data_IF_399016259906
#
_entry.id   IF_399016259906
#
_cell.length_a   1.000
_cell.length_b   1.000
_cell.length_c   1.000
_cell.angle_alpha   90.00
_cell.angle_beta   90.00
_cell.angle_gamma   90.00
#
_symmetry.space_group_name_H-M   'P 1'
#
loop_
_entity.id
_entity.type
_entity.pdbx_description
1 polymer ?
#
# COMPACT_ATOMS: atom_id res chain seq x y z
N UNK A 1 24.81 -1.65 54.46
CA UNK A 1 24.36 -2.89 55.39
C UNK A 1 24.57 -3.72 54.30
N UNK A 2 25.46 -5.05 53.86
CA UNK A 2 25.14 -6.74 53.43
C UNK A 2 25.03 -7.32 54.77
N UNK A 3 24.79 -8.50 54.98
CA UNK A 3 24.67 -9.87 54.09
C UNK A 3 24.25 -10.54 54.06
N UNK A 4 23.74 -11.50 53.39
CA UNK A 4 24.38 -13.00 53.59
C UNK A 4 23.92 -13.92 52.31
N UNK A 5 25.29 -14.12 51.15
CA UNK A 5 26.15 -15.31 51.09
C UNK A 5 25.97 -16.75 50.69
N UNK A 6 26.88 -16.63 49.48
CA UNK A 6 27.34 -17.75 48.64
C UNK A 6 27.80 -19.05 49.52
N UNK A 7 27.62 -20.38 48.81
CA UNK A 7 28.97 -20.98 48.65
C UNK A 7 29.31 -21.36 47.28
N UNK A 8 30.56 -21.27 47.02
CA UNK A 8 31.02 -22.38 45.84
C UNK A 8 31.24 -23.41 46.34
N UNK A 9 31.18 -24.59 45.34
CA UNK A 9 32.45 -25.43 45.75
C UNK A 9 33.28 -25.91 45.05
N UNK A 10 34.52 -25.94 45.57
CA UNK A 10 36.42 -26.20 44.86
C UNK A 10 36.40 -27.84 44.40
N UNK A 11 36.70 -26.94 43.42
CA UNK A 11 38.23 -28.85 42.91
C UNK A 11 38.26 -30.04 43.20
N UNK A 12 38.46 -30.79 41.90
CA UNK A 12 39.21 -31.90 41.53
C UNK A 12 38.56 -33.28 41.73
N UNK A 13 39.27 -34.27 41.19
CA UNK A 13 40.45 -34.26 40.21
C UNK A 13 40.36 -34.70 38.69
N UNK A 14 41.75 -34.49 38.13
CA UNK A 14 42.45 -35.22 37.15
C UNK A 14 42.23 -36.53 36.97
N UNK A 15 42.09 -37.67 36.03
CA UNK A 15 42.45 -38.47 35.52
C UNK A 15 41.48 -39.21 34.63
N UNK A 16 41.46 -39.08 33.24
CA UNK A 16 41.21 -39.51 32.08
C UNK A 16 42.21 -39.75 31.00
N UNK A 17 42.72 -40.58 30.17
CA UNK A 17 43.54 -40.96 29.98
C UNK A 17 42.57 -40.34 28.25
N UNK A 18 44.21 -39.38 27.10
CA UNK A 18 43.84 -39.25 26.05
C UNK A 18 43.77 -40.66 25.32
N UNK A 19 43.11 -41.10 24.57
CA UNK A 19 43.13 -41.70 23.38
C UNK A 19 43.68 -41.26 22.53
N UNK A 20 44.66 -41.54 21.45
CA UNK A 20 45.07 -41.11 20.45
C UNK A 20 43.79 -41.20 19.48
N UNK A 21 42.94 -39.93 18.94
CA UNK A 21 41.71 -39.20 18.26
C UNK A 21 42.83 -39.35 16.80
N UNK A 22 42.04 -40.86 15.74
CA UNK A 22 43.02 -41.01 14.58
C UNK A 22 42.88 -39.24 13.97
N UNK A 23 43.52 -39.22 12.84
CA UNK A 23 43.34 -37.86 11.89
C UNK A 23 42.31 -37.92 10.98
N UNK A 24 41.96 -39.23 10.57
CA UNK A 24 40.32 -39.25 9.96
C UNK A 24 39.28 -39.15 10.97
N UNK A 25 38.72 -39.27 11.99
CA UNK A 25 37.84 -38.59 13.21
C UNK A 25 38.14 -37.16 13.39
N UNK A 26 38.87 -36.27 13.21
CA UNK A 26 38.92 -35.16 13.52
C UNK A 26 38.64 -34.22 12.20
N UNK A 27 38.88 -34.93 10.64
CA UNK A 27 38.07 -34.62 9.66
C UNK A 27 36.79 -34.96 9.54
N UNK A 28 36.18 -35.72 10.45
CA UNK A 28 34.67 -35.95 10.05
C UNK A 28 33.45 -35.21 11.32
N UNK A 29 34.22 -34.83 12.13
CA UNK A 29 33.65 -33.53 13.27
C UNK A 29 34.13 -32.37 12.34
N UNK A 30 34.97 -31.71 11.91
CA UNK A 30 35.00 -30.89 11.22
C UNK A 30 34.09 -30.26 9.90
N UNK A 31 33.74 -31.81 9.50
CA UNK A 31 32.86 -31.69 8.35
C UNK A 31 31.20 -31.63 8.94
N UNK A 32 31.33 -32.08 9.82
CA UNK A 32 30.03 -32.07 10.90
C UNK A 32 29.83 -31.02 11.69
N UNK A 33 30.48 -29.76 12.01
CA UNK A 33 30.67 -28.83 12.24
C UNK A 33 30.49 -28.03 11.21
N UNK A 34 31.50 -27.85 9.90
CA UNK A 34 31.22 -27.36 8.80
C UNK A 34 29.51 -27.45 8.20
N UNK A 35 28.93 -28.52 8.81
CA UNK A 35 27.42 -28.94 8.14
C UNK A 35 26.60 -28.35 8.80
N UNK A 36 26.60 -27.59 10.07
CA UNK A 36 25.85 -27.17 11.14
C UNK A 36 26.27 -25.75 11.30
N UNK A 37 26.93 -24.72 10.52
CA UNK A 37 27.01 -23.76 10.98
C UNK A 37 26.47 -23.36 8.94
N UNK A 38 25.99 -24.12 8.25
CA UNK A 38 25.61 -23.73 7.37
C UNK A 38 23.88 -23.16 6.83
N UNK A 39 23.37 -23.17 8.44
CA UNK A 39 22.11 -22.42 7.92
C UNK A 39 22.09 -21.25 8.67
N UNK A 40 22.07 -20.45 7.63
CA UNK A 40 22.03 -19.16 7.37
C UNK A 40 22.33 -18.27 6.27
N UNK A 41 21.38 -18.94 5.26
CA UNK A 41 21.40 -18.31 3.92
C UNK A 41 19.79 -18.50 4.03
N UNK A 42 19.28 -17.22 4.04
CA UNK A 42 17.78 -16.94 3.39
C UNK A 42 17.49 -18.00 1.75
N UNK A 43 16.40 -18.68 1.56
CA UNK A 43 16.82 -19.17 0.16
C UNK A 43 16.24 -17.55 -0.38
N UNK A 44 17.11 -17.59 -1.24
CA UNK A 44 17.41 -16.61 -2.35
C UNK A 44 16.01 -17.09 -2.40
N UNK A 45 14.98 -15.98 -3.05
CA UNK A 45 13.38 -15.69 -3.48
C UNK A 45 13.27 -16.06 -5.00
N UNK A 46 13.50 -16.97 -5.14
CA UNK A 46 13.63 -17.19 -6.95
C UNK A 46 12.50 -16.41 -7.14
N UNK A 47 13.06 -15.22 -8.17
CA UNK A 47 12.02 -14.19 -8.55
C UNK A 47 11.37 -14.90 -9.87
N UNK A 48 10.05 -14.68 -9.45
CA UNK A 48 9.08 -15.82 -10.55
C UNK A 48 9.41 -15.98 -12.06
N UNK A 49 9.26 -16.98 -12.75
CA UNK A 49 10.47 -17.06 -13.97
C UNK A 49 10.04 -15.92 -15.05
N UNK A 50 10.65 -15.16 -15.60
CA UNK A 50 11.26 -14.33 -16.44
C UNK A 50 9.76 -14.56 -17.20
N UNK A 51 9.01 -13.02 -16.62
CA UNK A 51 7.71 -13.14 -17.31
C UNK A 51 8.27 -12.37 -19.07
N UNK A 52 8.05 -12.91 -20.35
CA UNK A 52 8.17 -12.48 -21.70
C UNK A 52 7.64 -11.41 -21.86
N UNK A 53 8.99 -10.01 -21.72
CA UNK A 53 8.54 -8.60 -21.90
C UNK A 53 8.48 -8.49 -23.27
N UNK A 54 7.51 -8.17 -24.05
CA UNK A 54 7.43 -7.89 -24.95
C UNK A 54 7.11 -6.47 -25.38
N UNK A 55 8.53 -5.51 -26.35
CA UNK A 55 7.91 -4.37 -26.92
C UNK A 55 6.51 -4.45 -27.10
N UNK A 56 5.60 -3.35 -27.09
CA UNK A 56 4.87 -2.32 -27.38
C UNK A 56 4.14 -2.76 -28.67
N UNK A 57 4.04 -4.11 -29.01
CA UNK A 57 2.83 -4.94 -29.79
C UNK A 57 1.20 -5.08 -29.70
N UNK A 58 0.82 -3.85 -29.88
CA UNK A 58 -0.98 -4.43 -29.81
C UNK A 58 -1.43 -5.50 -29.62
N UNK A 59 -2.02 -6.19 -28.91
CA UNK A 59 -2.88 -7.74 -28.84
C UNK A 59 -4.11 -7.22 -28.09
N UNK A 60 -4.89 -7.24 -29.26
CA UNK A 60 -6.55 -7.46 -28.55
C UNK A 60 -6.96 -8.05 -27.06
N UNK A 61 -5.78 -9.47 -26.99
CA UNK A 61 -6.44 -9.87 -25.51
C UNK A 61 -6.08 -9.24 -24.45
N UNK A 62 -4.85 -8.76 -24.30
CA UNK A 62 -4.85 -7.59 -23.25
C UNK A 62 -5.77 -7.08 -22.94
N UNK A 63 -6.21 -5.64 -23.64
CA UNK A 63 -6.92 -4.99 -23.75
C UNK A 63 -8.86 -5.28 -23.21
N UNK A 64 -9.19 -6.46 -23.65
CA UNK A 64 -9.90 -7.50 -23.05
C UNK A 64 -9.52 -7.68 -21.21
N UNK A 65 -8.76 -8.19 -20.87
CA UNK A 65 -7.68 -8.50 -19.56
C UNK A 65 -7.95 -7.23 -18.62
N UNK A 66 -7.68 -6.51 -19.07
CA UNK A 66 -7.80 -4.98 -18.15
C UNK A 66 -8.49 -4.28 -18.61
N UNK A 67 -9.54 -5.10 -19.15
CA UNK A 67 -11.00 -4.33 -18.48
C UNK A 67 -11.90 -4.93 -17.72
N UNK A 68 -11.40 -6.09 -17.43
CA UNK A 68 -11.92 -6.69 -16.17
C UNK A 68 -10.94 -6.56 -14.80
N UNK A 69 -9.78 -5.80 -14.98
CA UNK A 69 -9.15 -6.60 -14.18
C UNK A 69 -8.56 -4.63 -14.02
N UNK A 70 -8.78 -3.74 -13.34
CA UNK A 70 -8.32 -2.91 -12.65
C UNK A 70 -6.34 -2.65 -12.24
N UNK A 71 -6.05 -3.67 -11.36
CA UNK A 71 -5.05 -3.55 -11.04
C UNK A 71 -3.75 -4.26 -12.04
N UNK A 72 -4.07 -4.63 -13.08
CA UNK A 72 -3.04 -4.39 -14.19
C UNK A 72 -2.76 -3.27 -14.62
N UNK A 73 -1.49 -3.07 -15.56
CA UNK A 73 -1.04 -2.14 -15.92
C UNK A 73 -1.96 -1.59 -17.34
N UNK A 74 -2.23 -0.31 -17.56
CA UNK A 74 -3.11 -0.06 -18.26
C UNK A 74 -2.68 0.61 -19.37
N UNK A 75 -1.88 1.48 -18.84
CA UNK A 75 -0.72 2.63 -20.05
C UNK A 75 0.19 1.88 -20.74
N UNK A 76 -0.18 0.99 -21.23
CA UNK A 76 0.66 -0.13 -22.54
C UNK A 76 0.52 0.88 -23.57
N UNK A 77 -0.66 1.84 -23.89
CA UNK A 77 -0.62 2.52 -25.28
C UNK A 77 -1.04 3.89 -24.90
N UNK A 78 0.21 4.44 -23.78
CA UNK A 78 0.23 5.95 -23.33
C UNK A 78 1.61 6.42 -24.40
N UNK A 79 1.72 7.74 -24.77
CA UNK A 79 3.28 7.85 -24.80
C UNK A 79 2.95 9.60 -24.41
N UNK A 80 2.06 10.48 -23.45
CA UNK A 80 2.07 11.26 -22.87
C UNK A 80 0.89 11.30 -22.32
N UNK A 81 1.33 12.69 -21.22
CA UNK A 81 -0.18 13.26 -20.93
C UNK A 81 -0.02 11.93 -19.56
N UNK A 82 -0.10 11.20 -18.74
CA UNK A 82 0.22 10.27 -18.26
C UNK A 82 0.87 9.55 -16.99
N UNK A 83 -0.06 9.15 -16.04
CA UNK A 83 1.28 8.30 -14.49
C UNK A 83 -0.08 7.16 -14.64
N UNK A 84 1.09 6.08 -13.70
CA UNK A 84 0.11 5.12 -13.18
C UNK A 84 1.42 4.63 -11.91
N UNK A 85 0.35 4.57 -11.09
CA UNK A 85 1.00 3.69 -9.87
C UNK A 85 0.28 3.17 -9.06
N UNK A 86 1.09 2.06 -7.60
CA UNK A 86 0.71 1.04 -7.42
C UNK A 86 0.98 1.26 -5.72
N UNK A 87 -0.26 2.09 -4.93
CA UNK A 87 0.26 2.32 -3.39
C UNK A 87 0.39 0.91 -2.78
N UNK A 88 1.41 1.02 -1.53
CA UNK A 88 1.44 -0.45 -1.03
C UNK A 88 1.76 0.41 0.15
N UNK A 89 1.04 0.14 1.25
CA UNK A 89 1.16 0.77 2.73
C UNK A 89 1.28 -0.65 3.68
N UNK A 90 2.25 -0.30 4.27
CA UNK A 90 2.45 -2.18 5.09
C UNK A 90 3.05 -1.39 6.91
N UNK A 91 2.36 -1.87 7.76
CA UNK A 91 1.94 -1.57 8.53
C UNK A 91 2.62 -2.48 9.66
N UNK A 92 3.91 -2.61 11.06
CA UNK A 92 4.31 -3.82 11.26
C UNK A 92 3.01 -4.03 12.95
N UNK A 93 3.00 -5.11 13.56
CA UNK A 93 2.14 -5.47 14.04
C UNK A 93 1.56 -4.04 15.53
N UNK A 94 2.77 -3.72 15.71
CA UNK A 94 2.87 -2.75 16.79
C UNK A 94 2.73 -0.91 16.29
N UNK A 95 2.92 -1.21 14.95
CA UNK A 95 2.61 0.54 14.48
C UNK A 95 4.08 1.20 14.57
N UNK A 96 5.28 0.00 15.05
CA UNK A 96 6.72 0.60 14.89
C UNK A 96 7.05 1.35 13.83
N UNK A 97 6.38 0.39 12.33
CA UNK A 97 7.33 1.10 11.20
C UNK A 97 5.63 0.80 10.42
N UNK A 98 5.23 2.18 9.76
CA UNK A 98 4.58 2.13 8.86
C UNK A 98 5.38 2.72 7.63
N UNK A 99 5.39 1.96 6.45
CA UNK A 99 6.08 2.54 5.34
C UNK A 99 5.25 2.12 3.81
N UNK A 100 5.04 3.35 3.42
CA UNK A 100 4.50 2.99 2.37
C UNK A 100 5.26 2.80 0.78
N UNK A 101 5.01 2.35 -0.56
CA UNK A 101 5.74 2.30 -1.55
C UNK A 101 5.06 2.49 -2.37
N UNK A 102 5.41 3.61 -3.73
CA UNK A 102 4.70 3.21 -4.25
C UNK A 102 5.86 3.39 -6.16
N UNK A 103 5.58 2.12 -6.54
CA UNK A 103 6.19 1.66 -8.14
C UNK A 103 5.12 2.89 -9.12
N UNK A 104 5.18 3.20 -9.92
CA UNK A 104 4.84 3.47 -11.12
C UNK A 104 6.18 4.24 -12.39
N UNK A 105 5.20 4.82 -13.44
CA UNK A 105 5.80 5.55 -14.57
C UNK A 105 4.79 6.90 -14.70
N UNK A 106 5.58 7.75 -14.93
CA UNK A 106 5.00 9.37 -15.14
C UNK A 106 5.97 9.52 -16.58
N UNK A 107 4.73 10.12 -17.51
CA UNK A 107 4.76 10.69 -19.13
C UNK A 107 4.08 12.26 -19.04
N UNK A 108 5.44 12.98 -19.18
CA UNK A 108 5.25 14.69 -19.17
C UNK A 108 4.27 14.69 -20.47
N UNK A 109 3.40 16.02 -20.40
CA UNK A 109 1.86 16.27 -20.78
C UNK A 109 2.50 15.95 -22.56
N UNK A 110 3.66 16.25 -23.15
CA UNK A 110 4.61 16.64 -24.42
C UNK A 110 5.02 15.47 -24.98
N UNK A 111 5.11 14.10 -23.79
CA UNK A 111 5.76 13.10 -23.75
C UNK A 111 7.56 13.33 -24.04
N UNK A 112 8.10 14.28 -23.52
CA UNK A 112 9.61 14.61 -23.63
C UNK A 112 10.13 13.85 -22.29
N UNK A 113 9.97 14.53 -21.40
CA UNK A 113 9.90 13.67 -20.38
C UNK A 113 9.40 12.56 -19.95
N UNK A 114 10.10 11.20 -19.46
CA UNK A 114 9.40 10.08 -19.41
C UNK A 114 10.64 9.02 -18.71
N UNK A 115 9.63 8.55 -17.31
CA UNK A 115 10.82 7.70 -16.57
C UNK A 115 9.91 6.74 -15.65
N UNK A 116 10.05 5.54 -15.12
CA UNK A 116 9.93 4.76 -14.12
C UNK A 116 10.11 5.39 -12.97
N UNK A 117 8.74 5.19 -11.88
CA UNK A 117 9.92 5.75 -10.38
C UNK A 117 9.75 4.33 -9.56
N UNK A 118 10.13 4.41 -7.90
CA UNK A 118 9.78 4.04 -7.16
C UNK A 118 9.93 5.22 -5.52
N UNK A 119 8.20 5.74 -5.69
CA UNK A 119 8.71 6.62 -3.73
C UNK A 119 8.53 5.47 -2.50
N UNK A 120 9.27 6.01 -1.79
CA UNK A 120 8.93 5.93 -0.41
C UNK A 120 8.53 6.44 0.68
N UNK A 121 7.66 6.59 1.45
CA UNK A 121 7.56 7.31 2.35
C UNK A 121 7.51 6.34 3.63
N UNK A 122 8.26 6.92 4.73
CA UNK A 122 8.12 6.53 6.20
C UNK A 122 6.80 7.26 7.05
N UNK A 123 5.82 6.58 7.49
CA UNK A 123 4.71 7.35 7.82
C UNK A 123 4.40 7.44 9.20
N UNK A 124 5.81 6.95 9.95
CA UNK A 124 6.37 7.91 11.36
C UNK A 124 6.81 9.29 11.47
N UNK A 125 7.95 9.36 10.33
CA UNK A 125 8.77 10.42 10.26
C UNK A 125 7.98 11.24 9.76
N UNK A 126 7.30 10.83 8.44
CA UNK A 126 6.98 11.54 6.99
C UNK A 126 8.27 12.11 6.25
N UNK A 127 9.03 11.39 6.51
CA UNK A 127 10.50 11.38 5.53
C UNK A 127 9.98 10.35 3.91
N UNK A 128 10.01 11.31 2.91
CA UNK A 128 10.01 10.72 1.22
C UNK A 128 11.05 10.72 0.54
N UNK A 129 11.45 9.49 -0.28
CA UNK A 129 12.42 9.34 -1.48
C UNK A 129 11.94 9.16 -2.53
N UNK A 130 12.65 9.97 -3.74
CA UNK A 130 11.67 9.71 -5.31
C UNK A 130 13.07 9.31 -5.94
N UNK A 131 13.10 7.70 -6.33
CA UNK A 131 13.64 7.19 -7.12
C UNK A 131 13.58 7.27 -8.50
N UNK A 132 14.52 7.58 -9.51
CA UNK A 132 14.31 7.76 -10.81
C UNK A 132 14.61 6.68 -11.37
N UNK A 133 14.08 5.93 -12.63
CA UNK A 133 15.15 5.15 -13.66
C UNK A 133 14.19 5.31 -14.80
N UNK A 134 15.18 4.98 -15.72
CA UNK A 134 14.73 4.97 -17.51
C UNK A 134 13.79 4.09 -17.15
N UNK A 135 12.66 4.50 -18.76
CA UNK A 135 11.43 3.67 -18.69
C UNK A 135 12.11 2.18 -19.57
N UNK A 136 13.02 2.13 -19.94
CA UNK A 136 13.63 0.76 -20.25
C UNK A 136 13.79 -0.16 -19.11
N UNK A 137 14.03 0.73 -18.02
CA UNK A 137 13.66 -0.61 -16.54
C UNK A 137 12.59 -1.00 -16.06
N UNK A 138 11.23 -0.23 -16.77
CA UNK A 138 10.04 -1.07 -16.19
C UNK A 138 9.52 -1.79 -17.07
N UNK A 139 9.02 -2.92 -16.57
CA UNK A 139 8.13 -4.22 -17.27
C UNK A 139 7.33 -4.47 -16.41
N UNK A 140 6.60 -5.26 -17.43
CA UNK A 140 4.71 -5.69 -16.83
C UNK A 140 4.33 -7.04 -17.33
N UNK A 141 3.73 -7.65 -16.36
CA UNK A 141 2.96 -8.84 -16.39
C UNK A 141 1.76 -8.70 -17.74
N UNK A 142 1.63 -9.30 -18.50
CA UNK A 142 0.63 -9.77 -19.33
C UNK A 142 -0.82 -10.46 -18.84
N UNK A 143 -0.10 -11.10 -17.72
CA UNK A 143 -1.43 -12.01 -17.35
C UNK A 143 -1.77 -11.79 -15.49
N UNK A 144 -1.02 -11.18 -14.95
CA UNK A 144 -0.98 -10.56 -13.33
C UNK A 144 -0.74 -9.66 -13.19
N UNK A 145 -1.45 -9.23 -11.90
CA UNK A 145 -0.43 -7.64 -11.49
C UNK A 145 0.61 -8.14 -10.91
N UNK A 146 2.06 -7.76 -11.80
CA UNK A 146 2.96 -7.84 -11.30
C UNK A 146 4.25 -6.67 -12.41
N UNK A 147 5.02 -6.34 -11.69
CA UNK A 147 5.41 -5.42 -12.81
C UNK A 147 7.28 -5.20 -11.78
N UNK A 148 8.20 -4.73 -12.69
CA UNK A 148 9.40 -4.01 -12.64
C UNK A 148 10.06 -3.29 -12.47
N UNK A 149 10.62 -2.39 -11.85
CA UNK A 149 11.71 -1.69 -12.01
C UNK A 149 13.44 -1.63 -11.69
N UNK A 150 14.31 -2.13 -12.87
CA UNK A 150 15.47 -2.82 -12.79
C UNK A 150 15.48 -3.76 -11.90
N UNK A 151 15.74 -3.81 -10.28
CA UNK A 151 16.09 -5.34 -9.76
C UNK A 151 14.95 -4.87 -8.94
N UNK A 152 14.16 -4.01 -8.66
CA UNK A 152 12.20 -3.85 -7.76
C UNK A 152 11.69 -5.03 -8.39
N UNK A 153 10.72 -5.17 -8.09
CA UNK A 153 9.68 -6.25 -7.81
C UNK A 153 8.53 -5.76 -7.25
N UNK A 154 7.28 -6.03 -7.67
CA UNK A 154 6.40 -5.16 -7.09
C UNK A 154 4.78 -6.38 -7.95
N UNK A 155 3.81 -6.83 -7.20
CA UNK A 155 2.76 -7.88 -7.39
C UNK A 155 1.87 -7.97 -6.20
N UNK A 156 0.64 -8.40 -6.91
CA UNK A 156 -0.10 -8.83 -5.86
C UNK A 156 0.03 -9.49 -4.50
N UNK A 157 1.13 -10.44 -4.09
CA UNK A 157 1.31 -11.24 -3.35
C UNK A 157 2.87 -11.20 -2.53
N UNK A 158 3.71 -10.06 -2.81
CA UNK A 158 5.03 -9.59 -2.88
C UNK A 158 5.75 -8.13 -3.60
N UNK A 159 6.48 -7.70 -2.95
CA UNK A 159 7.01 -6.71 -3.01
C UNK A 159 8.65 -7.19 -2.84
N UNK A 160 9.79 -6.62 -3.13
CA UNK A 160 11.12 -6.61 -3.14
C UNK A 160 11.57 -5.18 -3.44
N UNK A 161 12.95 -4.79 -2.73
CA UNK A 161 13.31 -3.62 -3.24
C UNK A 161 14.66 -3.98 -3.11
N UNK A 162 15.27 -3.23 -3.97
CA UNK A 162 17.15 -3.05 -4.34
C UNK A 162 17.15 -2.07 -4.72
N UNK A 163 17.08 -0.95 -4.06
CA UNK A 163 17.51 0.10 -3.72
C UNK A 163 18.90 0.64 -3.87
N UNK A 164 19.52 1.84 -4.02
CA UNK A 164 21.18 1.87 -3.52
C UNK A 164 21.35 3.41 -4.62
N UNK A 165 21.00 4.21 -4.45
CA UNK A 165 21.13 5.31 -5.20
C UNK A 165 21.42 6.29 -3.66
N UNK A 166 22.09 7.35 -4.32
CA UNK A 166 22.67 8.78 -3.24
C UNK A 166 21.68 9.17 -2.06
N UNK A 167 20.45 8.48 -2.54
CA UNK A 167 19.44 9.56 -1.58
C UNK A 167 19.12 8.28 -0.63
N UNK A 168 18.52 6.98 -0.75
CA UNK A 168 18.14 5.95 0.52
C UNK A 168 18.71 4.68 -0.33
N UNK A 169 19.22 3.83 0.48
CA UNK A 169 19.77 2.61 0.75
C UNK A 169 18.94 1.78 0.97
N UNK A 170 17.51 0.84 0.54
CA UNK A 170 16.65 -0.18 1.08
C UNK A 170 16.91 -1.14 0.11
N UNK A 171 16.75 -2.33 1.08
CA UNK A 171 17.31 -3.29 0.43
C UNK A 171 16.09 -4.60 1.15
N UNK A 172 15.47 -5.57 0.86
CA UNK A 172 14.75 -6.28 1.61
C UNK A 172 13.12 -6.93 0.41
N UNK A 173 12.45 -7.65 1.51
CA UNK A 173 11.68 -8.43 0.20
C UNK A 173 10.06 -8.61 1.64
N UNK A 174 9.15 -8.05 1.31
CA UNK A 174 7.66 -8.34 1.96
C UNK A 174 6.68 -9.12 1.18
N UNK A 175 6.33 -9.89 1.53
CA UNK A 175 4.90 -11.24 1.24
C UNK A 175 3.99 -10.77 1.54
N UNK A 176 2.76 -10.84 0.59
CA UNK A 176 1.45 -10.51 1.04
C UNK A 176 0.81 -11.86 1.41
N UNK A 177 0.00 -12.25 2.79
CA UNK A 177 -0.55 -13.69 2.30
C UNK A 177 -1.99 -12.85 2.74
N UNK A 178 -3.46 -13.91 2.44
CA UNK A 178 -4.21 -13.86 3.00
C UNK A 178 -5.43 -12.49 2.38
N UNK A 179 -4.69 -12.44 0.74
CA UNK A 179 -5.32 -10.86 0.51
C UNK A 179 -6.72 -10.96 0.56
N UNK A 180 -7.28 -9.88 0.89
CA UNK A 180 -8.59 -9.53 0.58
C UNK A 180 -9.24 -8.76 -0.78
N UNK A 181 -9.38 -9.14 -1.70
CA UNK A 181 -9.94 -8.80 -3.00
C UNK A 181 -10.66 -7.99 -2.92
N UNK A 182 -10.86 -6.44 -3.96
CA UNK A 182 -11.92 -5.81 -4.18
C UNK A 182 -12.98 -6.20 -4.47
N UNK A 183 -13.87 -6.75 -4.23
CA UNK A 183 -15.31 -7.10 -4.85
C UNK A 183 -16.62 -6.13 -5.02
N UNK A 184 -17.21 -5.85 -6.21
CA UNK A 184 -18.05 -5.05 -6.52
C UNK A 184 -19.26 -5.30 -5.69
N UNK A 185 -19.83 -6.59 -5.54
CA UNK A 185 -21.14 -7.22 -5.03
C UNK A 185 -22.07 -7.40 -6.42
N UNK A 186 -21.48 -7.55 -7.61
CA UNK A 186 -21.77 -7.39 -9.05
C UNK A 186 -21.19 -8.75 -10.02
N UNK A 187 -21.79 -9.23 -10.85
CA UNK A 187 -21.06 -10.31 -11.31
C UNK A 187 -20.09 -10.10 -12.39
N UNK A 188 -20.28 -9.09 -12.85
CA UNK A 188 -18.87 -8.37 -13.34
C UNK A 188 -18.18 -7.61 -12.18
N UNK A 189 -16.36 -7.75 -12.23
CA UNK A 189 -15.44 -6.62 -11.60
C UNK A 189 -15.35 -5.50 -12.13
N UNK A 190 -16.21 -4.17 -12.32
CA UNK A 190 -15.77 -3.43 -12.90
C UNK A 190 -14.41 -2.67 -11.91
N UNK A 191 -13.92 -2.56 -11.02
CA UNK A 191 -13.67 -2.22 -9.50
C UNK A 191 -14.41 -1.13 -9.41
N UNK A 192 -13.49 -0.35 -7.97
CA UNK A 192 -14.05 0.42 -7.30
C UNK A 192 -14.69 1.72 -7.52
N UNK A 193 -14.46 2.20 -8.89
CA UNK A 193 -15.09 2.75 -9.74
C UNK A 193 -16.28 2.50 -10.38
N UNK A 194 -17.13 1.76 -10.29
CA UNK A 194 -18.18 1.39 -11.16
C UNK A 194 -18.15 1.42 -12.45
N UNK A 195 -19.41 2.10 -13.03
CA UNK A 195 -19.63 2.61 -14.52
C UNK A 195 -18.62 3.98 -14.89
N UNK A 196 -18.08 4.56 -13.60
CA UNK A 196 -16.89 5.81 -14.39
C UNK A 196 -16.04 5.00 -14.69
N UNK A 197 -15.50 4.24 -14.46
CA UNK A 197 -14.18 3.30 -14.99
C UNK A 197 -14.10 3.59 -16.45
N UNK A 198 -15.00 3.63 -17.37
CA UNK A 198 -15.32 3.28 -18.63
C UNK A 198 -15.63 5.13 -18.91
N UNK A 199 -16.25 5.90 -18.40
CA UNK A 199 -16.15 7.60 -18.84
C UNK A 199 -14.88 7.68 -19.52
N UNK A 200 -14.46 8.35 -20.87
CA UNK A 200 -13.45 9.14 -21.27
C UNK A 200 -12.80 10.24 -20.47
N UNK A 201 -11.65 10.37 -20.65
CA UNK A 201 -11.22 11.57 -20.43
C UNK A 201 -10.98 12.00 -19.06
N UNK A 202 -11.57 10.85 -17.68
CA UNK A 202 -11.19 11.36 -16.49
C UNK A 202 -9.95 11.53 -16.19
N UNK A 203 -9.59 12.87 -15.49
CA UNK A 203 -8.24 12.99 -14.93
C UNK A 203 -7.44 11.85 -13.80
N UNK A 204 -8.23 10.91 -13.13
CA UNK A 204 -7.81 9.97 -12.21
C UNK A 204 -8.86 8.77 -12.25
N UNK A 205 -8.22 7.57 -12.62
CA UNK A 205 -8.81 6.56 -12.21
C UNK A 205 -8.24 6.26 -11.14
N UNK A 206 -9.08 5.03 -10.40
CA UNK A 206 -8.93 4.23 -9.07
C UNK A 206 -9.04 2.52 -9.06
N UNK A 207 -8.23 2.00 -8.08
CA UNK A 207 -8.53 0.45 -8.21
C UNK A 207 -7.96 0.28 -7.01
N UNK A 208 -8.63 -0.40 -6.40
CA UNK A 208 -8.07 -1.42 -5.45
C UNK A 208 -7.70 -2.77 -5.49
N UNK A 209 -6.47 -3.17 -4.98
CA UNK A 209 -6.27 -4.73 -5.44
C UNK A 209 -6.36 -5.56 -4.20
N UNK A 210 -6.26 -4.83 -3.06
CA UNK A 210 -6.53 -5.40 -1.30
C UNK A 210 -6.84 -4.85 -0.32
N UNK A 211 -7.89 -4.97 -0.17
CA UNK A 211 -8.58 -4.17 0.86
C UNK A 211 -8.03 -4.39 2.69
N UNK A 212 -7.23 -5.97 2.55
CA UNK A 212 -5.88 -5.97 3.87
C UNK A 212 -6.07 -7.35 3.80
N UNK A 213 -4.44 -7.68 3.68
CA UNK A 213 -3.88 -8.85 3.75
C UNK A 213 -2.61 -8.52 4.98
N UNK A 214 -2.52 -9.49 5.49
CA UNK A 214 -1.12 -10.02 6.51
C UNK A 214 0.25 -10.21 5.82
N UNK A 215 1.25 -9.66 6.40
CA UNK A 215 2.48 -9.66 5.75
C UNK A 215 3.69 -9.99 6.76
N UNK A 216 4.42 -10.73 5.92
CA UNK A 216 5.60 -11.44 6.34
C UNK A 216 7.02 -10.80 5.43
N UNK A 217 7.87 -10.62 6.14
CA UNK A 217 9.67 -10.11 5.31
C UNK A 217 9.82 -9.33 6.47
N UNK A 218 11.03 -8.43 5.84
CA UNK A 218 11.98 -7.04 6.30
C UNK A 218 12.29 -6.22 5.04
N UNK A 219 12.21 -5.20 5.53
CA UNK A 219 12.91 -4.00 4.55
C UNK A 219 13.52 -3.66 5.90
N UNK A 220 15.32 -3.44 4.98
CA UNK A 220 16.11 -2.46 5.86
C UNK A 220 16.46 -1.23 4.62
N UNK A 221 16.14 -0.18 5.85
CA UNK A 221 16.27 1.53 5.24
C UNK A 221 17.17 1.94 5.76
N UNK A 222 18.11 2.49 5.59
CA UNK A 222 19.28 3.29 5.76
C UNK A 222 20.10 2.49 6.63
N UNK A 223 20.29 1.18 6.74
CA UNK A 223 20.53 0.33 8.07
C UNK A 223 20.24 0.03 9.06
N UNK A 224 18.40 0.75 9.09
CA UNK A 224 17.40 0.15 10.03
C UNK A 224 16.55 -0.50 9.78
N UNK A 225 16.40 -1.73 10.39
CA UNK A 225 15.57 -2.74 9.82
C UNK A 225 14.23 -2.39 10.34
N UNK A 226 12.74 -2.73 9.44
CA UNK A 226 11.90 -2.68 9.46
C UNK A 226 10.95 -4.51 9.56
N UNK A 227 10.81 -4.84 10.47
CA UNK A 227 10.03 -6.28 10.51
C UNK A 227 8.47 -5.89 10.22
N UNK A 228 7.62 -6.51 9.57
CA UNK A 228 6.52 -6.76 9.13
C UNK A 228 5.89 -7.54 9.25
N UNK A 229 6.57 -8.81 10.04
CA UNK A 229 6.00 -10.17 10.25
C UNK A 229 4.58 -10.32 11.33
N UNK A 230 3.45 -10.74 10.31
CA UNK A 230 2.04 -10.76 11.01
C UNK A 230 1.82 -9.51 11.28
N UNK A 231 2.40 -8.07 10.79
CA UNK A 231 1.79 -7.11 10.14
C UNK A 231 0.44 -6.75 9.33
N UNK A 232 -0.16 -5.45 8.56
CA UNK A 232 -1.36 -5.58 7.76
C UNK A 232 -0.75 -4.70 6.93
N UNK A 233 -1.08 -4.95 5.85
CA UNK A 233 -1.04 -4.18 4.22
C UNK A 233 -1.98 -3.87 3.67
N UNK A 234 -1.79 -2.62 2.61
CA UNK A 234 -3.75 -2.04 1.58
C UNK A 234 -2.44 -2.71 0.66
N UNK A 235 -3.28 -2.32 -0.50
CA UNK A 235 -2.63 -2.05 -1.65
C UNK A 235 -3.81 -1.67 -2.84
N UNK A 236 -3.35 -0.21 -2.90
CA UNK A 236 -4.72 0.91 -4.19
C UNK A 236 -3.63 0.79 -5.39
N UNK A 237 -4.66 1.73 -6.43
CA UNK A 237 -3.34 1.77 -7.82
C UNK A 237 -4.55 3.15 -8.57
N UNK A 238 -3.82 3.95 -8.96
CA UNK A 238 -4.13 5.12 -9.81
C UNK A 238 -3.34 5.17 -11.36
N UNK A 239 -4.45 5.69 -12.06
CA UNK A 239 -3.71 6.45 -13.04
C UNK A 239 -4.63 6.92 -14.43
N UNK A 240 -3.83 7.59 -14.96
CA UNK A 240 -4.93 9.10 -15.99
C UNK A 240 -3.25 9.93 -16.30
N UNK A 241 -4.40 10.99 -16.64
CA UNK A 241 -3.23 12.35 -16.66
C UNK A 241 -3.44 13.25 -15.65
N UNK A 242 -3.67 13.00 -14.71
CA UNK A 242 -3.66 13.92 -13.37
C UNK A 242 -4.70 13.52 -12.06
N UNK A 243 -3.89 14.06 -10.92
CA UNK A 243 -4.94 14.17 -9.67
C UNK A 243 -5.96 15.23 -9.75
N UNK A 244 -7.30 15.19 -8.83
CA UNK A 244 -8.06 15.80 -8.95
C UNK A 244 -8.00 17.53 -8.73
N UNK A 245 -8.66 18.63 -8.86
CA UNK A 245 -8.13 19.86 -8.18
C UNK A 245 -8.22 19.70 -6.37
N UNK A 246 -9.10 19.34 -5.85
CA UNK A 246 -9.17 18.97 -4.50
C UNK A 246 -10.06 17.87 -4.53
N UNK A 247 -9.48 17.26 -3.37
CA UNK A 247 -9.76 15.89 -3.02
C UNK A 247 -9.47 15.90 -1.40
N UNK A 248 -10.21 14.90 -0.51
CA UNK A 248 -9.64 14.00 0.43
C UNK A 248 -10.06 12.56 0.31
N UNK A 249 -8.98 12.23 0.85
CA UNK A 249 -8.58 10.45 0.51
C UNK A 249 -8.43 10.18 2.20
N UNK A 250 -8.73 9.25 2.45
CA UNK A 250 -8.48 8.20 3.90
C UNK A 250 -8.57 6.69 3.58
N UNK A 251 -7.17 6.07 4.18
CA UNK A 251 -7.35 4.62 4.28
C UNK A 251 -6.85 4.60 5.84
N UNK A 252 -7.60 3.29 6.33
CA UNK A 252 -7.34 2.28 7.08
C UNK A 252 -7.43 0.82 7.04
N UNK A 253 -6.45 0.04 7.35
CA UNK A 253 -6.73 -1.50 8.00
C UNK A 253 -6.29 -2.27 9.18
N UNK A 254 -5.72 -1.08 9.62
CA UNK A 254 -5.55 -0.79 11.87
C UNK A 254 -6.21 -0.29 12.36
N UNK A 255 -7.85 -0.78 12.20
CA UNK A 255 -8.60 -0.62 13.42
C UNK A 255 -8.47 -1.64 14.77
N UNK A 256 -9.38 -1.41 15.63
CA UNK A 256 -8.97 -2.58 17.02
C UNK A 256 -9.81 -3.72 16.60
N UNK A 257 -10.77 -3.57 16.06
CA UNK A 257 -11.29 -4.97 15.64
C UNK A 257 -9.96 -5.28 14.36
N UNK A 258 -10.20 -6.54 14.63
CA UNK A 258 -8.34 -7.27 12.94
C UNK A 258 -9.14 -7.87 11.71
N UNK A 259 -8.82 -7.31 11.36
CA UNK A 259 -9.03 -7.65 9.57
C UNK A 259 -10.24 -6.07 9.05
N UNK A 260 -10.47 -5.39 10.39
CA UNK A 260 -11.58 -4.31 9.08
C UNK A 260 -10.79 -3.45 8.67
N UNK A 261 -11.32 -2.48 7.05
CA UNK A 261 -10.37 -1.87 6.74
C UNK A 261 -11.53 -0.91 6.03
N UNK A 262 -11.16 0.57 6.03
CA UNK A 262 -11.61 1.75 5.50
C UNK A 262 -10.78 2.27 4.25
N UNK A 263 -11.43 2.73 3.33
CA UNK A 263 -10.94 3.69 2.39
C UNK A 263 -12.04 4.49 1.86
N UNK A 264 -11.72 5.93 1.86
CA UNK A 264 -12.90 6.50 1.58
C UNK A 264 -12.20 8.08 0.40
N UNK A 265 -12.78 8.19 -0.52
CA UNK A 265 -12.21 9.43 -1.56
C UNK A 265 -13.21 10.45 -1.77
N UNK A 266 -13.14 11.34 -1.73
CA UNK A 266 -14.09 12.71 -1.86
C UNK A 266 -12.91 13.87 -2.85
N UNK A 267 -13.66 14.30 -3.93
CA UNK A 267 -12.89 15.25 -4.79
C UNK A 267 -13.66 15.79 -6.07
N UNK A 268 -13.50 16.39 -6.61
CA UNK A 268 -13.59 17.45 -7.07
C UNK A 268 -13.20 17.10 -8.66
N UNK A 269 -14.73 16.78 -9.87
CA UNK A 269 -14.51 15.45 -10.63
C UNK A 269 -15.00 16.48 -11.84
N UNK A 270 -13.79 16.43 -12.74
CA UNK A 270 -14.08 17.60 -14.00
C UNK A 270 -15.21 16.52 -14.89
N UNK A 271 -16.57 17.44 -15.17
CA UNK A 271 -17.60 16.97 -15.87
C UNK A 271 -18.02 17.85 -17.09
N UNK A 272 -17.62 16.78 -18.55
CA UNK A 272 -18.14 18.13 -19.68
C UNK A 272 -18.05 19.67 -19.66
N UNK A 273 -17.02 20.11 -19.02
CA UNK A 273 -16.77 21.66 -18.85
C UNK A 273 -17.59 22.39 -17.73
N UNK A 274 -17.78 21.51 -16.79
CA UNK A 274 -17.84 21.85 -15.36
C UNK A 274 -17.36 21.20 -14.12
N UNK A 275 -17.38 20.93 -13.23
CA UNK A 275 -16.98 19.80 -12.66
C UNK A 275 -18.02 19.31 -11.41
N UNK A 276 -18.26 18.22 -10.74
CA UNK A 276 -18.70 18.24 -9.77
C UNK A 276 -17.62 17.37 -8.51
N UNK A 277 -18.77 16.95 -6.95
CA UNK A 277 -17.83 16.77 -6.09
C UNK A 277 -18.54 15.52 -6.15
N UNK A 278 -17.45 14.32 -6.29
CA UNK A 278 -17.91 12.69 -6.36
C UNK A 278 -17.25 12.47 -5.00
N UNK A 279 -17.64 10.93 -4.77
CA UNK A 279 -17.14 10.13 -3.44
C UNK A 279 -17.02 8.78 -4.29
N UNK A 280 -16.44 7.92 -3.51
CA UNK A 280 -15.86 6.52 -3.64
C UNK A 280 -15.27 5.66 -2.56
N UNK A 281 -16.11 4.73 -1.95
CA UNK A 281 -15.14 4.10 -0.95
C UNK A 281 -15.34 2.67 -0.17
N UNK A 282 -14.77 2.75 0.55
CA UNK A 282 -15.73 1.07 0.80
C UNK A 282 -15.01 0.68 2.81
N UNK A 283 -16.22 0.45 3.47
CA UNK A 283 -15.93 -0.11 4.65
C UNK A 283 -16.05 -1.53 4.73
N UNK A 284 -15.16 -2.34 5.25
CA UNK A 284 -15.14 -3.82 5.13
C UNK A 284 -14.88 -4.36 6.59
N UNK A 285 -15.54 -5.09 6.87
CA UNK A 285 -15.87 -6.36 8.07
C UNK A 285 -16.52 -7.14 8.03
N UNK A 286 -15.52 -8.35 8.92
CA UNK A 286 -16.50 -9.86 9.23
C UNK A 286 -16.67 -10.51 7.91
N UNK A 287 -15.85 -10.09 6.69
CA UNK A 287 -16.58 -10.78 5.34
C UNK A 287 -17.26 -9.64 4.75
N UNK A 288 -17.95 -8.68 5.21
CA UNK A 288 -19.49 -7.77 4.46
C UNK A 288 -18.04 -6.95 4.03
N UNK A 289 -18.33 -6.08 2.79
CA UNK A 289 -18.30 -4.94 2.69
C UNK A 289 -19.00 -3.96 1.81
N UNK A 290 -19.34 -2.92 3.36
CA UNK A 290 -19.90 -1.87 2.71
C UNK A 290 -19.91 -0.92 1.49
N UNK A 291 -20.27 -0.50 0.94
CA UNK A 291 -19.87 -0.04 -0.47
C UNK A 291 -20.31 1.43 -0.32
N UNK A 292 -19.55 2.16 -0.65
CA UNK A 292 -20.11 3.66 -0.93
C UNK A 292 -19.12 4.20 -2.28
N UNK A 293 -20.69 4.66 -2.57
CA UNK A 293 -20.42 6.12 -4.17
C UNK A 293 -21.30 6.90 -4.65
N UNK A 294 -21.03 7.88 -5.33
CA UNK A 294 -21.81 8.77 -6.20
C UNK A 294 -22.58 8.22 -7.28
N UNK A 295 -22.24 7.19 -7.60
CA UNK A 295 -23.02 5.85 -8.54
C UNK A 295 -23.81 5.04 -8.11
N UNK A 296 -24.13 5.22 -6.65
CA UNK A 296 -24.87 4.13 -5.99
C UNK A 296 -26.04 4.98 -4.75
N UNK A 297 -27.08 3.94 -4.96
CA UNK A 297 -28.31 5.28 -4.20
C UNK A 297 -27.48 5.28 -2.53
N UNK A 298 -26.64 6.06 -2.65
CA UNK A 298 -25.38 6.69 -1.10
C UNK A 298 -25.37 8.12 -0.99
N UNK A 299 -25.71 8.69 0.09
CA UNK A 299 -25.72 9.72 0.55
C UNK A 299 -24.42 10.34 1.19
N UNK A 300 -23.47 11.21 1.24
CA UNK A 300 -22.25 11.27 1.82
C UNK A 300 -22.70 13.01 2.51
N UNK A 301 -22.55 13.35 3.73
CA UNK A 301 -22.62 14.34 4.53
C UNK A 301 -21.02 14.75 4.60
N UNK A 302 -20.43 15.98 4.22
CA UNK A 302 -19.58 15.97 4.66
C UNK A 302 -18.99 17.29 5.63
N UNK A 303 -18.84 17.40 6.96
CA UNK A 303 -18.89 18.33 7.53
C UNK A 303 -16.99 18.75 8.03
N UNK A 304 -16.58 20.01 7.78
CA UNK A 304 -15.17 20.45 8.06
C UNK A 304 -15.27 21.03 9.60
N UNK A 305 -14.99 20.87 10.23
CA UNK A 305 -14.59 21.28 11.79
C UNK A 305 -13.60 22.05 11.33
N UNK A 306 -12.40 21.69 11.37
CA UNK A 306 -11.07 22.39 11.08
C UNK A 306 -10.25 22.33 10.04
N UNK A 307 -8.72 22.48 9.98
CA UNK A 307 -8.51 22.18 8.84
C UNK A 307 -7.46 20.90 9.36
N UNK A 308 -8.19 19.86 10.69
CA UNK A 308 -7.46 18.96 11.28
C UNK A 308 -8.55 17.86 11.62
N UNK A 309 -10.46 18.57 11.17
CA UNK A 309 -10.96 17.53 11.81
C UNK A 309 -11.95 17.57 10.90
N UNK A 310 -12.85 15.98 10.71
CA UNK A 310 -13.92 15.77 9.55
C UNK A 310 -14.97 15.38 10.29
N UNK A 311 -15.96 15.62 9.98
CA UNK A 311 -17.34 14.49 10.49
C UNK A 311 -17.78 14.27 8.48
N UNK A 312 -17.64 12.71 8.57
CA UNK A 312 -18.51 12.49 7.43
C UNK A 312 -19.81 11.18 7.86
N UNK A 313 -21.00 11.67 7.40
CA UNK A 313 -21.80 10.86 7.47
C UNK A 313 -22.48 10.10 6.41
N UNK A 314 -22.36 8.74 5.95
CA UNK A 314 -22.73 8.21 4.93
C UNK A 314 -23.89 7.38 5.10
N UNK A 315 -25.02 7.17 4.24
CA UNK A 315 -26.23 6.92 4.57
C UNK A 315 -26.25 5.88 2.92
N UNK A 316 -27.00 4.78 3.16
CA UNK A 316 -27.48 4.02 2.30
C UNK A 316 -29.23 3.68 2.85
N UNK A 317 -29.45 2.71 1.79
CA UNK A 317 -30.88 2.24 2.25
C UNK A 317 -30.86 1.31 3.66
N UNK A 318 -29.59 0.41 3.80
CA UNK A 318 -29.87 -0.27 4.99
C UNK A 318 -28.92 -0.09 6.37
N UNK A 319 -27.61 0.65 6.07
CA UNK A 319 -26.61 1.13 6.67
C UNK A 319 -26.38 2.82 6.51
N UNK A 320 -25.93 3.23 8.02
CA UNK A 320 -25.50 4.49 8.38
C UNK A 320 -23.81 4.34 9.08
N UNK A 321 -23.03 4.96 7.81
CA UNK A 321 -21.28 4.60 8.59
C UNK A 321 -21.56 6.64 9.17
N UNK A 322 -20.80 6.74 10.22
CA UNK A 322 -20.68 8.03 11.02
C UNK A 322 -19.14 7.47 10.88
N UNK A 323 -18.42 8.72 10.35
CA UNK A 323 -16.90 8.75 11.37
C UNK A 323 -16.71 10.51 11.48
N UNK A 324 -15.47 10.63 12.65
CA UNK A 324 -14.89 11.40 12.75
C UNK A 324 -13.40 11.72 12.86
N UNK A 325 -12.78 12.01 11.72
CA UNK A 325 -11.33 11.90 11.43
C UNK A 325 -10.60 12.79 11.73
N UNK A 326 -9.57 12.53 12.59
CA UNK A 326 -8.37 13.82 12.84
C UNK A 326 -7.31 13.41 12.84
N UNK A 327 -6.89 14.56 11.98
CA UNK A 327 -5.34 14.54 11.88
C UNK A 327 -4.48 15.48 12.68
N UNK A 328 -3.27 14.77 13.58
CA UNK A 328 -1.90 15.50 13.90
C UNK A 328 -0.96 16.35 13.73
N UNK A 329 -0.55 15.80 12.52
CA UNK A 329 0.34 16.18 11.55
C UNK A 329 0.45 16.12 10.11
N UNK A 330 1.04 16.85 9.24
CA UNK A 330 0.77 17.08 7.69
C UNK A 330 2.72 16.61 7.20
N UNK A 331 2.86 15.60 6.39
CA UNK A 331 4.04 14.79 5.66
C UNK A 331 3.93 15.67 4.29
N UNK A 332 4.95 15.48 3.20
CA UNK A 332 5.04 16.06 2.06
C UNK A 332 4.97 15.07 1.42
N UNK A 333 4.14 14.23 0.53
CA UNK A 333 4.38 13.43 -1.00
C UNK A 333 4.42 13.87 -1.93
N UNK A 334 5.39 13.53 -3.34
CA UNK A 334 5.28 13.75 -4.68
C UNK A 334 4.26 13.22 -5.24
N UNK A 335 3.49 14.26 -6.30
CA UNK A 335 2.06 13.61 -7.00
C UNK A 335 2.00 14.31 -8.68
N UNK A 336 1.55 14.19 -9.16
CA UNK A 336 1.39 14.19 -10.84
C UNK A 336 0.48 15.56 -10.94
N UNK A 337 0.71 16.25 -11.94
CA UNK A 337 -0.09 17.25 -12.31
C UNK A 337 0.17 17.22 -14.14
N UNK A 338 -0.56 17.23 -14.88
CA UNK A 338 -0.46 16.83 -16.46
C UNK A 338 0.58 15.97 -16.38
N UNK A 339 0.67 14.78 -15.61
CA UNK A 339 1.43 13.81 -16.37
C UNK A 339 3.04 13.45 -15.38
N UNK A 340 3.29 15.16 -15.37
CA UNK A 340 4.90 15.12 -14.03
C UNK A 340 4.73 15.52 -12.48
N UNK A 341 5.45 15.06 -12.12
CA UNK A 341 5.57 14.64 -10.62
C UNK A 341 5.91 15.85 -9.64
N UNK A 342 5.33 17.16 -9.97
CA UNK A 342 5.45 18.39 -9.58
C UNK A 342 4.76 18.74 -8.38
N UNK A 343 3.52 18.00 -8.17
CA UNK A 343 2.85 18.77 -6.88
C UNK A 343 3.71 17.85 -5.84
N UNK A 344 3.75 18.46 -4.97
CA UNK A 344 3.43 18.40 -3.23
C UNK A 344 2.63 17.87 -2.59
N UNK A 345 2.15 16.83 -1.97
CA UNK A 345 0.69 16.84 -1.49
C UNK A 345 1.31 16.46 0.14
N UNK A 346 0.27 17.23 0.56
CA UNK A 346 0.50 16.83 2.45
C UNK A 346 -0.24 15.90 2.53
N UNK A 347 0.50 14.28 2.97
CA UNK A 347 -0.57 13.58 3.88
C UNK A 347 0.43 12.91 5.24
N UNK A 348 -0.47 12.91 5.90
CA UNK A 348 -0.94 11.98 7.35
C UNK A 348 -0.88 10.82 7.43
N UNK A 349 0.07 10.32 7.90
CA UNK A 349 -0.10 8.70 7.93
C UNK A 349 -0.58 8.36 9.31
N UNK A 350 -0.30 9.35 10.25
CA UNK A 350 -1.05 9.31 11.95
C UNK A 350 -2.52 9.82 12.17
N UNK A 351 -2.86 9.95 11.23
CA UNK A 351 -4.58 10.49 11.57
C UNK A 351 -5.52 9.50 12.01
N UNK A 352 -6.37 9.73 13.06
CA UNK A 352 -7.08 8.81 13.82
C UNK A 352 -8.40 8.87 12.95
N UNK A 353 -9.42 7.80 13.23
CA UNK A 353 -10.47 7.61 12.71
C UNK A 353 -11.36 6.98 13.72
N UNK A 354 -12.17 7.60 14.05
CA UNK A 354 -13.25 7.13 15.32
C UNK A 354 -14.67 6.53 14.21
N UNK A 355 -15.55 5.36 14.17
CA UNK A 355 -16.27 4.87 12.89
C UNK A 355 -17.40 4.27 13.79
N UNK A 356 -18.35 4.58 13.57
CA UNK A 356 -19.44 3.98 14.17
C UNK A 356 -20.66 3.48 13.07
N UNK A 357 -20.30 2.20 12.76
CA UNK A 357 -21.45 1.46 11.60
C UNK A 357 -23.48 1.07 12.20
N UNK A 358 -24.12 1.81 11.88
CA UNK A 358 -25.50 1.55 11.97
C UNK A 358 -26.51 0.53 11.32
N UNK A 359 -27.54 -0.33 11.41
CA UNK A 359 -28.11 -0.27 10.41
C UNK A 359 -29.50 1.01 10.63
N UNK A 360 -30.82 0.74 9.68
CA UNK A 360 -31.31 1.50 8.86
C UNK A 360 -32.22 2.17 10.34
N UNK A 361 -32.63 1.29 11.73
CA UNK A 361 -33.35 1.88 12.65
C UNK A 361 -32.61 2.34 13.75
N UNK A 362 -31.03 2.51 13.43
CA UNK A 362 -30.35 3.03 14.29
C UNK A 362 -29.70 2.44 15.27
N UNK A 363 -29.71 0.87 15.51
CA UNK A 363 -29.23 -0.32 16.19
C UNK A 363 -27.38 -0.05 15.58
N UNK A 364 -26.80 0.09 16.57
CA UNK A 364 -25.06 0.62 16.32
C UNK A 364 -24.94 -1.25 16.08
N UNK A 365 -24.04 -1.61 15.15
CA UNK A 365 -23.71 -2.70 14.68
C UNK A 365 -22.35 -2.78 15.26
N UNK A 366 -21.60 -2.02 15.06
CA UNK A 366 -19.71 -1.71 15.14
C UNK A 366 -19.86 -0.08 15.65
N UNK A 367 -18.81 -0.18 16.93
CA UNK A 367 -18.05 1.08 17.22
C UNK A 367 -16.90 0.55 16.99
N UNK A 368 -15.53 1.14 16.55
CA UNK A 368 -14.33 0.92 16.38
C UNK A 368 -13.19 2.33 15.94
N UNK A 369 -11.88 2.17 16.42
CA UNK A 369 -11.35 3.29 15.51
C UNK A 369 -9.75 2.91 15.60
N UNK A 370 -9.31 3.73 15.14
CA UNK A 370 -7.72 3.82 14.92
C UNK A 370 -7.22 5.15 15.14
N UNK A 371 -5.94 4.32 15.13
CA UNK A 371 -4.21 5.95 15.65
C UNK A 371 -3.52 5.78 14.63
N UNK A 372 -4.01 4.65 13.30
CA UNK A 372 -2.72 4.41 12.01
C UNK A 372 -3.45 4.83 10.87
N UNK A 373 -3.68 5.84 10.30
CA UNK A 373 -4.55 6.49 9.43
C UNK A 373 -4.04 6.96 8.06
N UNK A 374 -3.73 6.77 6.97
CA UNK A 374 -2.92 8.07 6.01
C UNK A 374 -4.75 8.85 6.04
N UNK A 375 -4.36 10.55 5.44
CA UNK A 375 -5.49 11.49 5.71
C UNK A 375 -5.08 12.22 4.10
N UNK A 376 -5.29 12.52 3.36
CA UNK A 376 -4.69 12.69 2.24
C UNK A 376 -5.88 14.59 1.92
N UNK A 377 -5.84 15.84 2.64
CA UNK A 377 -6.49 16.81 2.13
C UNK A 377 -6.13 17.60 1.74
N UNK A 378 -6.25 18.12 0.05
CA UNK A 378 -5.59 19.15 -0.83
C UNK A 378 -6.31 19.68 -1.44
N UNK A 379 -5.77 20.73 -2.29
CA UNK A 379 -6.53 21.84 -2.70
C UNK A 379 -6.80 22.57 -2.01
N UNK A 380 -8.50 23.11 -2.63
CA UNK A 380 -9.25 23.65 -1.87
C UNK A 380 -10.77 22.56 -1.54
N UNK A 381 -10.01 22.03 -0.58
CA UNK A 381 -11.10 20.91 0.00
C UNK A 381 -12.42 21.04 1.02
N UNK A 382 -11.92 22.04 0.94
CA UNK A 382 -13.18 23.20 1.69
C UNK A 382 -14.51 23.48 0.72
N UNK A 383 -14.21 23.34 -0.39
CA UNK A 383 -15.12 23.27 -1.35
C UNK A 383 -16.11 21.99 -1.74
N UNK A 384 -15.64 21.06 -1.28
CA UNK A 384 -15.54 19.85 -0.94
C UNK A 384 -16.90 19.40 0.28
N UNK A 385 -17.41 20.02 1.35
CA UNK A 385 -18.23 20.07 1.98
C UNK A 385 -19.09 20.06 1.64
N UNK A 386 -20.90 19.32 2.54
CA UNK A 386 -22.07 19.53 2.54
C UNK A 386 -23.00 18.08 1.55
N UNK A 387 -24.02 18.14 1.50
CA UNK A 387 -24.64 16.75 1.13
C UNK A 387 -24.38 16.33 -0.15
N UNK A 388 -23.82 15.01 -0.57
CA UNK A 388 -23.54 14.78 -1.82
C UNK A 388 -24.65 13.76 -1.99
N UNK A 389 -24.87 13.21 -3.35
CA UNK A 389 -26.17 12.50 -3.75
C UNK A 389 -25.54 11.14 -4.65
#
# INVERSE_FOLDING_TARGET
MSPYCLPFPKGLPWGGRLLPMNLQTIRILAAALGLLLGLGQSPAQDLPPETPYAPARMRPLYALKKAGNTSLFQGNRQKRNYFEGWYFKMVAPDGASIISVIPGIALSEDGQEQHAFIQIIDGLTTETSYHRFPMEAFAYSRKTFAIRIGNNYFSRDSLHLDLQDGQRRVHGSVRMHETIPYRSGRLLNPGIMGWYRFVPFMECYHGVVSLSHRLSGVLTINGKRHDFHAGAGYIEKDWGSSMPSAWIWMQSNNFSSPGSSLMLSIADIPWLGKSFTGFLGFFYHEGEIYHFATYRPTKLQLDILSDHQLQIHIQNRRHRLLLTVTSSQTGLLQAPVAGSMDRRIPESIDASIDLTLLDRDGKVLLKDSTRIAGLEMVGDFRQLAGLLK
#
